data_IF_637931277179
#
_entry.id   IF_637931277179
#
_cell.length_a   1.000
_cell.length_b   1.000
_cell.length_c   1.000
_cell.angle_alpha   90.00
_cell.angle_beta   90.00
_cell.angle_gamma   90.00
#
_symmetry.space_group_name_H-M   'P 1'
#
loop_
_entity.id
_entity.type
_entity.pdbx_description
1 polymer ?
#
# COMPACT_ATOMS: atom_id res chain seq x y z
N UNK A 1 11.92 -2.70 32.24
CA UNK A 1 10.55 -2.66 31.41
C UNK A 1 10.35 -3.97 31.35
N UNK A 2 8.38 -4.28 30.94
CA UNK A 2 7.59 -5.06 31.05
C UNK A 2 7.00 -4.82 30.11
N UNK A 3 6.40 -5.89 28.92
CA UNK A 3 5.87 -6.29 27.66
C UNK A 3 4.00 -6.70 28.42
N UNK A 4 3.05 -5.55 28.44
CA UNK A 4 1.72 -5.86 29.06
C UNK A 4 1.04 -6.79 27.92
N UNK A 5 1.80 -6.08 26.37
CA UNK A 5 0.52 -6.82 25.14
C UNK A 5 1.87 -6.58 24.21
N UNK A 6 1.92 -7.82 23.25
CA UNK A 6 3.20 -8.04 22.44
C UNK A 6 2.38 -7.48 21.27
N UNK A 7 0.94 -7.35 21.12
CA UNK A 7 0.71 -6.70 19.85
C UNK A 7 -1.11 -6.32 20.14
N UNK A 8 -0.89 -4.89 20.00
CA UNK A 8 -1.79 -3.86 20.32
C UNK A 8 -2.69 -3.57 19.32
N UNK A 9 -1.97 -3.24 18.48
CA UNK A 9 -2.58 -2.71 17.05
C UNK A 9 -1.69 -3.50 16.02
N UNK A 10 -2.52 -3.54 14.47
CA UNK A 10 -1.75 -3.39 13.07
C UNK A 10 -1.84 -2.07 12.52
N UNK A 11 -0.83 -1.41 12.37
CA UNK A 11 -0.73 -0.36 10.86
C UNK A 11 0.07 -0.76 9.92
N UNK A 12 -1.18 0.31 8.64
CA UNK A 12 -0.67 -0.12 7.20
C UNK A 12 0.93 0.81 7.64
N UNK A 13 1.62 0.57 6.24
CA UNK A 13 2.52 0.65 5.74
C UNK A 13 2.31 2.69 5.46
N UNK A 14 1.16 3.13 5.24
CA UNK A 14 0.84 4.91 5.09
C UNK A 14 0.76 5.45 6.01
N UNK A 15 0.31 4.74 7.27
CA UNK A 15 0.18 5.28 8.63
C UNK A 15 1.57 5.16 9.21
N UNK A 16 2.68 4.45 8.99
CA UNK A 16 4.05 4.43 9.69
C UNK A 16 5.00 5.13 8.65
N UNK A 17 5.13 5.68 7.19
CA UNK A 17 4.87 6.97 6.47
C UNK A 17 4.56 8.02 6.51
N UNK A 18 3.50 8.78 6.93
CA UNK A 18 2.73 9.92 7.71
C UNK A 18 3.67 10.08 9.23
N UNK A 19 3.41 9.32 9.79
CA UNK A 19 3.85 9.06 11.28
C UNK A 19 5.39 9.77 11.28
N UNK A 20 6.18 9.07 10.42
CA UNK A 20 7.69 9.12 10.24
C UNK A 20 7.78 10.23 9.19
N UNK A 21 6.82 11.00 8.88
CA UNK A 21 7.17 12.12 7.44
C UNK A 21 6.63 13.29 8.48
N UNK A 22 5.47 13.30 9.04
CA UNK A 22 5.39 14.17 10.73
C UNK A 22 6.13 14.45 11.53
N UNK A 23 6.67 13.69 11.74
CA UNK A 23 7.60 13.92 13.12
C UNK A 23 8.95 14.74 12.38
N UNK A 24 9.46 14.25 11.10
CA UNK A 24 10.97 14.67 10.88
C UNK A 24 10.42 16.08 10.02
N UNK A 25 9.33 16.54 9.76
CA UNK A 25 8.91 18.01 9.66
C UNK A 25 8.65 18.22 10.88
N UNK A 26 8.36 18.16 12.14
CA UNK A 26 7.70 18.60 13.03
C UNK A 26 9.45 19.03 14.03
N UNK A 27 10.52 18.24 14.18
CA UNK A 27 11.51 18.03 14.60
C UNK A 27 12.39 19.13 13.93
N UNK A 28 12.21 19.72 12.44
CA UNK A 28 12.77 20.01 11.64
C UNK A 28 12.36 21.99 12.16
N UNK A 29 10.90 22.23 12.54
CA UNK A 29 9.99 23.40 12.88
C UNK A 29 10.31 23.98 14.31
N UNK A 30 10.74 22.74 15.46
CA UNK A 30 10.41 23.05 16.74
C UNK A 30 12.10 23.69 17.08
N UNK A 31 13.12 23.08 16.03
CA UNK A 31 14.78 23.25 16.56
C UNK A 31 14.88 22.26 17.40
N UNK A 32 14.11 20.54 17.56
CA UNK A 32 14.41 20.00 18.68
C UNK A 32 15.48 19.13 18.68
N UNK A 33 16.42 18.80 19.53
CA UNK A 33 17.15 17.66 19.67
C UNK A 33 17.51 16.69 18.71
N UNK A 34 18.01 16.69 17.57
CA UNK A 34 18.13 15.47 17.22
C UNK A 34 18.08 14.52 17.93
N UNK A 35 17.42 13.34 17.31
CA UNK A 35 17.12 11.92 17.65
C UNK A 35 18.43 11.52 18.43
N UNK A 36 18.56 9.93 18.83
CA UNK A 36 19.41 9.38 19.07
C UNK A 36 19.66 8.75 17.10
N UNK A 37 20.85 8.62 17.47
CA UNK A 37 21.61 8.93 15.65
C UNK A 37 21.36 7.63 15.16
N UNK A 38 20.64 6.54 16.02
CA UNK A 38 20.10 5.06 15.50
C UNK A 38 18.77 5.18 15.31
N UNK A 39 17.85 5.65 15.69
CA UNK A 39 17.00 6.06 15.53
C UNK A 39 16.84 6.74 13.84
N UNK A 40 17.49 8.02 14.21
CA UNK A 40 17.46 8.65 12.72
C UNK A 40 17.67 8.03 11.08
N UNK A 41 19.01 6.94 11.44
CA UNK A 41 19.29 5.82 10.84
C UNK A 41 18.15 4.87 10.06
N UNK A 42 17.53 4.10 10.83
CA UNK A 42 15.95 3.59 11.10
C UNK A 42 15.29 4.06 9.79
N UNK A 43 14.93 5.38 11.13
CA UNK A 43 13.77 6.40 10.23
C UNK A 43 14.02 6.60 8.87
N UNK A 44 15.13 7.03 8.30
CA UNK A 44 15.66 7.11 7.28
C UNK A 44 15.44 6.52 6.02
N UNK A 45 16.06 4.76 6.79
CA UNK A 45 16.36 4.02 5.98
C UNK A 45 15.13 3.12 5.28
N UNK A 46 14.07 3.56 6.58
CA UNK A 46 12.63 2.57 6.07
C UNK A 46 11.41 3.79 5.82
N UNK A 47 11.96 5.28 5.48
CA UNK A 47 11.41 5.85 4.72
C UNK A 47 12.03 5.60 3.26
N UNK A 48 13.05 5.04 3.11
CA UNK A 48 13.68 4.43 1.79
C UNK A 48 13.02 4.10 1.35
N UNK A 49 12.71 2.56 1.90
CA UNK A 49 12.50 1.44 1.47
C UNK A 49 10.73 1.48 1.54
N UNK A 50 10.11 2.03 2.16
CA UNK A 50 9.04 3.03 1.83
C UNK A 50 8.94 3.56 0.38
N UNK A 51 9.37 4.31 0.08
CA UNK A 51 9.92 5.15 -0.88
C UNK A 51 10.37 4.42 -2.40
N UNK A 52 10.52 3.19 -2.00
CA UNK A 52 11.72 2.39 -3.28
C UNK A 52 10.61 1.52 -4.57
N UNK A 53 10.67 1.62 -5.58
CA UNK A 53 10.03 1.30 -6.39
C UNK A 53 9.72 -0.42 -6.04
N UNK A 54 8.63 -1.01 -6.45
CA UNK A 54 7.47 -1.10 -6.93
C UNK A 54 6.41 -0.40 -5.79
N UNK A 55 6.98 -0.17 -4.30
CA UNK A 55 5.93 0.24 -3.50
C UNK A 55 4.74 1.25 -3.70
N UNK A 56 3.48 1.09 -3.34
CA UNK A 56 2.67 1.68 -4.10
C UNK A 56 2.87 3.55 -3.80
N UNK A 57 3.87 3.94 -2.33
CA UNK A 57 4.07 5.32 -2.12
C UNK A 57 4.83 5.59 -2.14
N UNK A 58 5.82 5.10 -3.47
CA UNK A 58 7.12 5.30 -3.77
C UNK A 58 6.96 6.44 -5.18
N UNK A 59 5.28 6.93 -5.56
CA UNK A 59 4.80 7.63 -6.46
C UNK A 59 4.84 9.00 -5.89
N UNK A 60 4.86 9.70 -6.93
CA UNK A 60 5.30 11.00 -6.92
C UNK A 60 4.08 12.07 -7.92
N UNK A 61 3.21 12.69 -7.25
CA UNK A 61 2.27 12.73 -6.09
C UNK A 61 2.24 11.70 -5.19
N UNK A 62 2.01 11.52 -3.96
CA UNK A 62 1.38 9.98 -3.58
C UNK A 62 0.06 10.03 -3.49
N UNK A 63 -0.37 8.75 -3.68
CA UNK A 63 -2.07 8.83 -4.64
C UNK A 63 -2.63 8.72 -3.20
N UNK A 64 -2.34 8.20 -1.93
CA UNK A 64 -2.77 8.01 -0.22
C UNK A 64 -2.87 9.56 0.17
N UNK A 65 -3.96 8.90 1.18
CA UNK A 65 -4.74 10.04 1.52
C UNK A 65 -5.46 9.64 3.19
N UNK A 66 -5.35 10.80 3.98
CA UNK A 66 -6.26 10.14 5.19
C UNK A 66 -7.49 9.21 5.20
N UNK A 67 -8.09 9.48 4.10
CA UNK A 67 -9.40 9.34 4.15
C UNK A 67 -9.25 7.91 3.13
N UNK A 68 -8.18 7.22 2.81
CA UNK A 68 -7.98 6.39 1.63
C UNK A 68 -8.61 4.88 2.75
N UNK A 69 -7.97 4.74 3.77
CA UNK A 69 -8.23 3.74 4.83
C UNK A 69 -9.98 3.77 5.07
N UNK A 70 -10.25 4.72 6.00
CA UNK A 70 -12.03 4.34 5.61
C UNK A 70 -13.16 4.09 4.60
N UNK A 71 -12.59 5.15 3.44
CA UNK A 71 -13.14 4.69 2.25
C UNK A 71 -13.25 2.99 1.96
N UNK A 72 -11.80 2.39 1.62
CA UNK A 72 -11.67 1.24 1.47
C UNK A 72 -12.11 0.31 2.05
N UNK A 73 -12.22 0.56 3.53
CA UNK A 73 -13.44 -0.31 4.37
C UNK A 73 -14.33 -0.14 4.24
N UNK A 74 -14.78 0.80 4.23
CA UNK A 74 -16.49 0.70 3.37
C UNK A 74 -16.68 0.09 2.37
N UNK A 75 -15.81 0.31 1.45
CA UNK A 75 -15.99 -0.03 -0.16
C UNK A 75 -15.98 -1.45 -0.02
N UNK A 76 -15.04 -2.11 0.61
CA UNK A 76 -14.47 -3.97 0.61
C UNK A 76 -15.22 -4.36 1.71
N UNK A 77 -16.22 -3.74 2.79
CA UNK A 77 -17.11 -4.63 3.61
C UNK A 77 -18.14 -5.83 2.57
N UNK A 78 -18.81 -5.51 1.73
CA UNK A 78 -19.22 -6.60 1.12
C UNK A 78 -18.80 -7.91 0.98
N UNK A 79 -17.10 -7.83 0.93
CA UNK A 79 -16.33 -9.16 0.21
C UNK A 79 -16.38 -9.48 1.86
N UNK A 80 -16.11 -9.72 2.32
CA UNK A 80 -15.98 -10.50 4.08
C UNK A 80 -14.10 -10.54 4.07
N UNK A 81 -13.49 -9.82 3.67
CA UNK A 81 -12.61 -9.54 3.86
C UNK A 81 -11.73 -10.07 5.21
N UNK A 82 -11.01 -11.04 5.49
CA UNK A 82 -10.18 -10.80 6.97
C UNK A 82 -9.44 -9.36 7.07
N UNK A 83 -8.94 -8.79 8.16
CA UNK A 83 -8.00 -7.54 8.52
C UNK A 83 -7.08 -8.26 7.83
N UNK A 84 -6.36 -9.24 7.80
CA UNK A 84 -5.02 -9.48 7.42
C UNK A 84 -4.86 -9.64 5.80
N UNK A 85 -5.95 -9.78 4.80
CA UNK A 85 -5.79 -9.37 3.42
C UNK A 85 -5.89 -8.14 3.28
N UNK A 86 -7.33 -7.12 4.04
CA UNK A 86 -7.10 -5.81 3.92
C UNK A 86 -6.16 -5.10 4.05
N UNK A 87 -5.06 -5.28 5.14
CA UNK A 87 -3.75 -4.75 5.11
C UNK A 87 -2.76 -5.07 4.38
N UNK A 88 -2.79 -5.88 3.44
CA UNK A 88 -1.79 -6.90 2.45
C UNK A 88 -2.33 -5.82 1.76
N UNK A 89 -3.71 -5.60 1.11
CA UNK A 89 -4.51 -5.01 -0.01
C UNK A 89 -3.48 -3.16 0.08
N UNK A 90 -3.74 -2.68 1.60
CA UNK A 90 -3.55 -1.76 1.67
C UNK A 90 -1.74 -1.39 1.19
N UNK A 91 -1.10 -1.93 2.30
CA UNK A 91 0.56 -2.51 1.76
C UNK A 91 0.81 -2.48 0.23
N UNK A 92 0.24 -2.99 -0.41
CA UNK A 92 0.83 -3.42 -1.73
C UNK A 92 -0.06 -2.69 -3.12
N UNK A 93 -1.02 -2.74 -2.86
CA UNK A 93 -1.87 -2.18 -3.70
C UNK A 93 -1.81 -3.23 -4.95
N UNK A 94 -2.74 -4.28 -4.82
CA UNK A 94 -3.09 -5.45 -6.57
C UNK A 94 -3.55 -4.73 -7.40
N UNK A 95 -2.52 -4.35 -8.15
CA UNK A 95 -2.98 -3.56 -9.91
C UNK A 95 -3.95 -5.08 -10.62
N UNK A 96 -4.48 -6.01 -10.42
CA UNK A 96 -4.75 -7.26 -11.28
C UNK A 96 -5.48 -8.16 -10.32
N UNK A 97 -6.29 -8.74 -10.86
CA UNK A 97 -7.17 -9.89 -10.29
C UNK A 97 -5.26 -11.08 -10.22
N UNK A 98 -4.81 -11.08 -10.83
CA UNK A 98 -3.74 -11.82 -10.49
C UNK A 98 -3.14 -11.84 -9.46
N UNK A 99 -2.67 -10.61 -9.10
CA UNK A 99 -1.73 -9.88 -8.17
C UNK A 99 -2.78 -10.37 -6.64
N UNK A 100 -4.23 -9.72 -7.15
CA UNK A 100 -5.17 -9.86 -5.93
C UNK A 100 -5.41 -11.40 -5.02
N UNK A 101 -5.28 -12.15 -6.59
CA UNK A 101 -5.12 -14.01 -5.87
C UNK A 101 -3.76 -14.17 -5.41
N UNK A 102 -2.71 -13.02 -5.19
CA UNK A 102 -1.92 -13.56 -4.06
C UNK A 102 -1.88 -12.95 -2.76
N UNK A 103 -3.26 -12.08 -2.92
CA UNK A 103 -2.91 -11.54 -1.11
C UNK A 103 -4.60 -12.45 -0.68
N UNK A 104 -5.30 -12.99 -1.13
CA UNK A 104 -6.75 -13.26 -0.73
C UNK A 104 -6.67 -14.97 -0.99
N UNK A 105 -6.47 -15.77 -0.03
CA UNK A 105 -6.64 -17.20 0.17
C UNK A 105 -8.09 -17.55 -0.31
N UNK A 106 -8.24 -18.45 -1.38
CA UNK A 106 -8.92 -19.24 -2.04
C UNK A 106 -9.81 -18.72 -2.80
N UNK A 107 -9.34 -17.62 -3.36
CA UNK A 107 -9.83 -15.98 -3.92
C UNK A 107 -11.52 -17.12 -5.42
N UNK A 108 -10.85 -17.48 -5.57
CA UNK A 108 -11.70 -18.56 -6.85
C UNK A 108 -12.83 -19.26 -6.70
N UNK A 109 -12.70 -19.37 -5.35
CA UNK A 109 -13.25 -20.26 -4.52
C UNK A 109 -14.69 -19.63 -3.67
N UNK A 110 -14.22 -18.32 -2.95
CA UNK A 110 -14.87 -17.44 -2.61
C UNK A 110 -15.43 -16.44 -3.29
N UNK A 111 -15.20 -15.83 -4.55
CA UNK A 111 -15.69 -14.48 -5.25
C UNK A 111 -15.36 -15.18 -6.91
N UNK A 112 -16.89 -14.79 -7.23
CA UNK A 112 -16.90 -15.02 -9.02
C UNK A 112 -16.03 -13.77 -9.64
N UNK A 113 -15.53 -14.03 -10.83
CA UNK A 113 -14.96 -13.23 -11.45
C UNK A 113 -14.97 -11.61 -11.56
N UNK A 114 -16.76 -11.77 -11.35
CA UNK A 114 -16.93 -10.02 -11.91
C UNK A 114 -16.66 -9.57 -10.53
N UNK A 115 -16.36 -9.87 -8.98
CA UNK A 115 -16.45 -9.54 -7.91
C UNK A 115 -15.08 -9.46 -7.60
N UNK A 116 -14.02 -10.11 -8.34
CA UNK A 116 -12.65 -10.19 -7.88
C UNK A 116 -12.42 -8.80 -8.76
N UNK A 117 -12.65 -8.75 -9.98
CA UNK A 117 -12.42 -7.38 -10.77
C UNK A 117 -12.99 -6.06 -10.17
N UNK A 118 -14.42 -6.18 -9.82
CA UNK A 118 -14.96 -5.25 -8.86
C UNK A 118 -13.94 -4.45 -7.98
N UNK A 119 -13.14 -5.92 -6.85
CA UNK A 119 -11.82 -5.45 -6.05
C UNK A 119 -11.07 -4.96 -6.14
N UNK A 120 -10.37 -4.91 -7.63
CA UNK A 120 -9.40 -4.32 -8.40
C UNK A 120 -9.88 -3.15 -8.99
N UNK A 121 -10.63 -3.09 -8.93
CA UNK A 121 -11.48 -1.62 -9.70
C UNK A 121 -11.77 -0.74 -8.17
N UNK A 122 -12.48 -0.75 -7.26
CA UNK A 122 -12.33 -0.63 -6.19
C UNK A 122 -10.66 -0.07 -5.37
N UNK A 123 -9.76 -0.72 -5.30
CA UNK A 123 -8.47 -0.71 -4.99
C UNK A 123 -7.55 0.74 -5.78
N UNK A 124 -8.19 0.33 -7.33
CA UNK A 124 -7.53 1.62 -8.15
C UNK A 124 -8.58 2.80 -8.29
N UNK A 125 -9.49 3.24 -7.73
CA UNK A 125 -10.17 4.12 -7.58
C UNK A 125 -10.12 4.65 -6.13
N UNK A 126 -10.01 4.03 -4.82
CA UNK A 126 -9.37 4.39 -3.86
C UNK A 126 -7.95 4.83 -3.50
N UNK A 127 -7.00 3.78 -4.22
CA UNK A 127 -5.80 4.05 -3.95
C UNK A 127 -5.01 4.06 -5.05
N UNK A 128 -5.79 4.68 -6.31
CA UNK A 128 -4.76 4.84 -7.50
C UNK A 128 -4.07 3.91 -8.00
N UNK A 129 -3.78 4.23 -9.17
CA UNK A 129 -3.40 3.25 -10.37
C UNK A 129 -1.79 3.63 -10.26
N UNK A 130 -1.02 2.46 -10.46
CA UNK A 130 0.53 2.46 -11.01
C UNK A 130 0.70 3.19 -12.56
N UNK A 131 1.48 3.96 -12.41
CA UNK A 131 2.06 4.31 -14.21
C UNK A 131 2.19 3.17 -15.51
N UNK A 132 1.56 3.52 -16.44
CA UNK A 132 1.75 2.52 -17.32
C UNK A 132 3.00 2.76 -17.52
N UNK A 133 3.78 1.43 -17.87
CA UNK A 133 5.07 1.77 -18.62
C UNK A 133 4.67 2.09 -19.72
N UNK A 134 4.53 3.36 -20.53
CA UNK A 134 4.38 3.60 -22.02
C UNK A 134 5.54 2.91 -22.79
N UNK A 135 5.15 1.53 -23.45
CA UNK A 135 6.07 0.82 -23.80
C UNK A 135 6.34 -0.66 -24.41
N UNK A 136 5.39 -0.99 -23.67
CA UNK A 136 5.05 -2.28 -24.76
C UNK A 136 3.85 -2.96 -25.09
N UNK A 137 3.63 -1.95 -26.32
CA UNK A 137 2.41 -2.73 -27.28
C UNK A 137 3.03 -1.85 -28.76
N UNK A 138 3.41 -2.97 -29.57
CA UNK A 138 4.28 -3.15 -30.80
C UNK A 138 5.37 -3.60 -30.75
N UNK A 139 5.61 -5.17 -30.63
CA UNK A 139 6.23 -6.28 -31.35
C UNK A 139 5.85 -7.49 -31.06
N UNK A 140 4.48 -7.76 -31.78
CA UNK A 140 4.20 -9.09 -31.84
C UNK A 140 3.02 -9.36 -32.77
N UNK A 141 3.39 -8.63 -34.07
CA UNK A 141 2.27 -8.92 -35.41
C UNK A 141 3.15 -8.43 -36.68
N UNK A 142 4.21 -9.14 -37.36
CA UNK A 142 4.44 -8.96 -38.57
C UNK A 142 4.82 -10.21 -39.09
N UNK A 143 3.84 -10.79 -39.30
CA UNK A 143 4.07 -12.29 -40.18
C UNK A 143 5.16 -11.91 -41.01
N UNK A 144 5.95 -13.48 -40.91
CA UNK A 144 6.52 -13.66 -41.89
C UNK A 144 6.24 -15.04 -42.71
N UNK A 145 5.32 -14.77 -44.15
CA UNK A 145 4.89 -15.74 -45.24
C UNK A 145 6.35 -16.49 -45.69
#
# INVERSE_FOLDING_TARGET
MKILEAQSAVLSNYEVYQHLTERKLGQKKRGERRGPGNLEALARELLQYLRTPPNPLSQDPITYQPGCIPKLLEKLRPYDLAKGEVIMILNLRPASVAALNTVIEEMTERFDENQQEEMVNIIAEVLGTFPQEEGQEEAGDEGAA
#
